data_IF_444995848423
#
_entry.id   IF_444995848423
#
_cell.length_a   1.000
_cell.length_b   1.000
_cell.length_c   1.000
_cell.angle_alpha   90.00
_cell.angle_beta   90.00
_cell.angle_gamma   90.00
#
_symmetry.space_group_name_H-M   'P 1'
#
loop_
_entity.id
_entity.type
_entity.pdbx_description
1 polymer ?
#
# COMPACT_ATOMS: atom_id res chain seq x y z
N UNK A 1 -4.52 42.26 32.65
CA UNK A 1 -3.87 41.07 31.78
C UNK A 1 -4.72 39.98 31.52
N UNK A 2 -5.76 39.34 32.02
CA UNK A 2 -6.95 38.83 31.88
C UNK A 2 -8.00 38.95 30.25
N UNK A 3 -7.89 40.33 29.82
CA UNK A 3 -8.92 41.14 29.08
C UNK A 3 -8.39 40.29 27.54
N UNK A 4 -6.99 40.22 27.78
CA UNK A 4 -6.30 39.39 26.14
C UNK A 4 -6.23 38.17 26.08
N UNK A 5 -6.55 37.52 27.26
CA UNK A 5 -6.34 35.91 26.61
C UNK A 5 -7.43 35.50 25.56
N UNK A 6 -8.82 36.02 25.39
CA UNK A 6 -9.48 35.42 24.59
C UNK A 6 -9.23 35.97 23.18
N UNK A 7 -8.48 36.66 23.37
CA UNK A 7 -8.33 37.64 21.62
C UNK A 7 -6.82 36.76 20.91
N UNK A 8 -6.04 36.29 22.02
CA UNK A 8 -4.69 35.14 21.89
C UNK A 8 -5.46 33.82 21.58
N UNK A 9 -6.20 33.71 21.98
CA UNK A 9 -6.85 32.21 21.97
C UNK A 9 -7.74 32.16 20.67
N UNK A 10 -8.55 32.87 20.33
CA UNK A 10 -8.78 33.59 18.86
C UNK A 10 -7.41 33.57 17.68
N UNK A 11 -6.94 34.04 17.81
CA UNK A 11 -5.48 34.20 17.35
C UNK A 11 -4.83 32.59 17.04
N UNK A 12 -4.72 32.60 18.13
CA UNK A 12 -3.80 31.11 17.90
C UNK A 12 -4.77 30.23 17.14
N UNK A 13 -6.13 29.80 17.69
CA UNK A 13 -7.13 29.27 16.60
C UNK A 13 -7.38 29.34 14.92
N UNK A 14 -7.10 31.11 14.85
CA UNK A 14 -7.50 31.12 13.12
C UNK A 14 -5.89 29.96 12.81
N UNK A 15 -4.69 30.15 13.27
CA UNK A 15 -3.87 29.97 12.49
C UNK A 15 -4.00 28.37 12.39
N UNK A 16 -4.68 27.20 12.57
CA UNK A 16 -4.88 26.09 12.56
C UNK A 16 -5.78 25.74 11.32
N UNK A 17 -6.98 26.79 10.92
CA UNK A 17 -7.35 26.65 9.48
C UNK A 17 -6.52 26.31 7.99
N UNK A 18 -5.31 26.56 8.49
CA UNK A 18 -4.46 25.86 7.22
C UNK A 18 -3.91 24.52 7.07
N UNK A 19 -4.59 23.84 8.13
CA UNK A 19 -4.12 22.07 7.76
C UNK A 19 -5.00 21.13 7.13
N UNK A 20 -5.31 21.81 6.22
CA UNK A 20 -6.25 20.64 4.86
C UNK A 20 -4.95 19.97 4.54
N UNK A 21 -5.26 18.32 5.06
CA UNK A 21 -4.46 17.68 4.38
C UNK A 21 -4.51 17.42 2.94
N UNK A 22 -3.43 17.80 2.05
CA UNK A 22 -3.44 17.87 0.48
C UNK A 22 -3.58 16.22 0.16
N UNK A 23 -3.95 15.56 0.93
CA UNK A 23 -3.99 13.94 0.79
C UNK A 23 -4.72 13.61 -0.41
N UNK A 24 -4.33 11.78 -1.24
CA UNK A 24 -5.25 11.63 -1.77
C UNK A 24 -5.26 12.08 -3.41
N UNK A 25 -3.93 13.28 -3.94
CA UNK A 25 -3.83 13.69 -5.23
C UNK A 25 -3.46 12.51 -6.18
N UNK A 26 -3.58 10.80 -5.89
CA UNK A 26 -2.75 9.87 -6.77
C UNK A 26 -4.19 8.48 -6.84
N UNK A 27 -4.53 7.75 -7.55
CA UNK A 27 -5.13 6.75 -7.65
C UNK A 27 -4.46 5.51 -7.78
N UNK A 28 -4.97 4.28 -7.27
CA UNK A 28 -4.84 2.75 -7.14
C UNK A 28 -3.13 3.08 -6.37
N UNK A 29 -3.38 3.88 -5.25
CA UNK A 29 -1.50 3.96 -3.92
C UNK A 29 -1.35 2.39 -3.42
N UNK A 30 -2.74 1.66 -3.66
CA UNK A 30 -2.01 -0.17 -3.64
C UNK A 30 -0.96 -0.34 -4.34
N UNK A 31 -0.84 0.08 -5.33
CA UNK A 31 0.33 -0.71 -6.41
C UNK A 31 1.91 -0.26 -5.79
N UNK A 32 1.43 0.68 -5.01
CA UNK A 32 3.05 0.99 -3.85
C UNK A 32 3.13 0.35 -2.72
N UNK A 33 2.38 -0.76 -2.42
CA UNK A 33 2.43 -1.43 -1.13
C UNK A 33 3.20 -2.49 -1.64
N UNK A 34 4.23 -2.70 -0.39
CA UNK A 34 4.89 -3.88 0.08
C UNK A 34 4.92 -4.72 -1.21
N UNK A 35 5.49 -5.80 -1.82
CA UNK A 35 4.72 -7.16 -2.13
C UNK A 35 5.10 -8.02 -1.16
N UNK A 36 6.04 -8.16 -0.69
CA UNK A 36 6.35 -9.29 0.62
C UNK A 36 6.92 -8.94 1.75
N UNK A 37 7.05 -9.34 2.88
CA UNK A 37 7.01 -9.16 4.22
C UNK A 37 8.81 -8.88 4.93
N UNK A 38 9.89 -9.77 3.44
CA UNK A 38 10.84 -9.23 3.58
C UNK A 38 11.45 -8.17 3.22
N UNK A 39 10.37 -7.65 1.89
CA UNK A 39 11.17 -5.93 1.19
C UNK A 39 10.40 -5.02 2.55
N UNK A 40 9.06 -5.47 3.35
CA UNK A 40 8.57 -4.52 4.05
C UNK A 40 9.73 -4.58 5.46
N UNK A 41 10.13 -5.42 5.83
CA UNK A 41 11.32 -5.64 6.74
C UNK A 41 12.55 -4.77 6.70
N UNK A 42 12.53 -4.50 5.68
CA UNK A 42 13.71 -3.66 4.73
C UNK A 42 13.68 -2.70 4.36
N UNK A 43 12.12 -2.12 4.83
CA UNK A 43 11.90 -0.66 4.45
C UNK A 43 11.40 -0.22 3.12
N UNK A 44 10.55 -1.45 2.31
CA UNK A 44 9.93 -1.50 1.37
C UNK A 44 10.17 -0.93 -0.01
N UNK A 45 11.56 -0.58 0.07
CA UNK A 45 12.09 -0.50 -1.23
C UNK A 45 13.60 -1.88 -1.52
N UNK A 46 13.30 -2.77 -1.90
CA UNK A 46 14.37 -3.45 -2.31
C UNK A 46 15.07 -3.61 -3.36
N UNK A 47 15.70 -3.04 -3.97
CA UNK A 47 15.97 -2.78 -5.35
C UNK A 47 17.33 -2.91 -6.39
N UNK A 48 18.31 -3.03 -4.88
CA UNK A 48 19.86 -3.59 -5.21
C UNK A 48 20.06 -4.90 -4.74
N UNK A 49 19.23 -5.95 -4.23
CA UNK A 49 19.47 -7.04 -3.96
C UNK A 49 19.26 -7.99 -5.01
N UNK A 50 20.28 -8.57 -5.59
CA UNK A 50 20.19 -9.89 -6.71
C UNK A 50 20.17 -11.10 -6.13
N UNK A 51 19.31 -11.95 -5.49
CA UNK A 51 19.12 -13.27 -5.29
C UNK A 51 17.97 -14.31 -5.84
N UNK A 52 17.43 -15.43 -5.33
CA UNK A 52 16.21 -16.13 -5.83
C UNK A 52 15.02 -15.59 -4.89
N UNK A 53 14.91 -14.67 -4.92
CA UNK A 53 13.41 -13.61 -4.42
C UNK A 53 12.48 -13.42 -5.91
N UNK A 54 11.48 -14.31 -6.18
CA UNK A 54 10.71 -13.21 -7.00
C UNK A 54 10.08 -12.15 -6.98
N UNK A 55 9.84 -12.05 -5.76
CA UNK A 55 8.83 -10.92 -5.09
C UNK A 55 9.73 -9.59 -5.24
N UNK A 56 11.26 -9.42 -5.61
CA UNK A 56 11.79 -8.44 -5.98
C UNK A 56 11.76 -7.87 -7.25
N UNK A 57 11.28 -8.81 -8.49
CA UNK A 57 10.61 -8.47 -9.61
C UNK A 57 9.82 -7.56 -9.84
N UNK A 58 8.90 -7.64 -8.80
CA UNK A 58 7.59 -6.39 -8.78
C UNK A 58 8.29 -4.75 -8.14
N UNK A 59 9.53 -4.69 -7.54
CA UNK A 59 9.93 -3.36 -7.48
C UNK A 59 11.10 -3.24 -8.77
N UNK A 60 11.70 -4.47 -9.37
CA UNK A 60 12.40 -4.32 -10.07
C UNK A 60 12.83 -5.57 -11.12
N UNK A 61 11.98 -5.43 -12.36
CA UNK A 61 12.09 -6.25 -12.82
C UNK A 61 13.87 -6.95 -13.86
N UNK A 62 14.26 -6.24 -13.34
CA UNK A 62 15.78 -6.13 -13.88
C UNK A 62 16.69 -7.23 -12.81
N UNK A 63 15.92 -7.57 -11.72
CA UNK A 63 16.86 -8.97 -10.96
C UNK A 63 16.13 -9.64 -11.12
N UNK A 64 15.27 -10.37 -12.41
CA UNK A 64 14.54 -11.56 -12.48
C UNK A 64 15.75 -12.31 -13.08
N UNK A 65 15.99 -13.21 -12.70
CA UNK A 65 17.45 -14.52 -13.16
C UNK A 65 17.08 -15.79 -13.20
N UNK A 66 18.05 -16.86 -13.68
CA UNK A 66 17.68 -18.12 -13.73
C UNK A 66 17.07 -19.26 -12.94
N UNK A 67 17.53 -18.77 -11.91
CA UNK A 67 17.66 -19.75 -10.51
C UNK A 67 15.90 -19.32 -10.09
N UNK A 68 15.08 -18.33 -10.21
CA UNK A 68 13.39 -18.24 -9.96
C UNK A 68 13.01 -18.54 -10.84
N UNK A 69 13.40 -19.97 -11.42
CA UNK A 69 12.11 -20.47 -12.62
C UNK A 69 11.27 -21.71 -11.73
N UNK A 70 9.89 -21.94 -12.15
CA UNK A 70 9.28 -22.28 -11.47
C UNK A 70 9.08 -21.95 -10.07
N UNK A 71 9.32 -20.47 -9.56
CA UNK A 71 9.54 -20.32 -7.68
C UNK A 71 7.57 -19.43 -7.98
N UNK A 72 7.33 -19.90 -7.10
CA UNK A 72 6.08 -19.32 -6.20
C UNK A 72 5.72 -18.64 -5.24
N UNK A 73 5.44 -17.35 -4.92
CA UNK A 73 5.46 -16.65 -4.08
C UNK A 73 4.33 -16.19 -3.36
N UNK A 74 3.66 -16.13 -1.83
CA UNK A 74 2.27 -16.08 -1.65
C UNK A 74 2.46 -14.91 -0.07
N UNK A 75 2.04 -13.90 -0.77
CA UNK A 75 2.09 -12.75 0.93
C UNK A 75 0.97 -12.31 1.06
N UNK A 76 0.71 -12.01 2.20
CA UNK A 76 -0.31 -10.79 2.96
C UNK A 76 0.04 -10.43 3.70
N UNK A 77 -0.66 -8.81 4.08
CA UNK A 77 -0.58 -8.01 4.95
C UNK A 77 -1.34 -7.48 5.72
N UNK A 78 -1.62 -7.48 7.21
CA UNK A 78 -2.44 -7.06 7.45
C UNK A 78 -2.68 -5.00 8.09
N UNK A 79 -2.97 -4.53 7.45
CA UNK A 79 -2.61 -2.96 8.00
C UNK A 79 -3.95 -2.84 8.98
N UNK A 80 -3.96 -1.48 9.73
CA UNK A 80 -4.81 -1.11 10.61
C UNK A 80 -6.45 -0.93 9.98
N UNK A 81 -7.39 -0.59 10.69
CA UNK A 81 -8.73 -0.86 10.53
C UNK A 81 -9.14 -1.82 9.03
N UNK A 82 -8.76 -3.10 9.33
CA UNK A 82 -9.23 -3.80 8.72
C UNK A 82 -8.72 -3.99 7.18
N UNK A 83 -7.66 -3.78 7.07
CA UNK A 83 -7.52 -3.20 5.52
C UNK A 83 -6.12 -4.69 5.09
N UNK A 84 -6.50 -5.04 4.47
CA UNK A 84 -5.70 -6.65 3.81
C UNK A 84 -5.32 -6.25 2.68
N UNK A 85 -4.33 -6.76 2.05
CA UNK A 85 -3.54 -6.72 0.94
C UNK A 85 -2.50 -7.86 1.12
N UNK A 86 -2.96 -8.50 -0.08
CA UNK A 86 -1.85 -9.77 -0.43
C UNK A 86 -1.65 -9.80 -1.88
N UNK A 87 -0.41 -10.52 -2.36
CA UNK A 87 0.63 -10.40 -3.75
C UNK A 87 0.94 -12.26 -3.81
N UNK A 88 0.63 -12.33 -4.77
CA UNK A 88 1.04 -13.84 -5.51
C UNK A 88 1.92 -13.48 -7.16
N UNK A 89 3.00 -14.24 -6.55
CA UNK A 89 4.04 -13.99 -7.80
C UNK A 89 4.25 -15.12 -8.34
N UNK A 90 4.53 -15.45 -9.80
CA UNK A 90 5.04 -16.91 -10.53
C UNK A 90 6.22 -16.29 -11.48
N UNK A 91 7.44 -16.94 -11.31
CA UNK A 91 8.40 -16.84 -11.91
C UNK A 91 8.71 -18.04 -12.99
N UNK A 92 9.36 -17.78 -14.60
CA UNK A 92 9.43 -18.91 -15.60
C UNK A 92 10.62 -18.37 -16.88
N UNK A 93 11.29 -18.71 -16.00
CA UNK A 93 12.75 -18.95 -17.03
C UNK A 93 12.43 -19.83 -18.10
N UNK A 94 12.51 -19.20 -19.34
CA UNK A 94 12.62 -19.41 -20.97
C UNK A 94 13.94 -19.30 -21.25
N UNK A 95 14.07 -20.93 -21.57
CA UNK A 95 15.77 -21.15 -22.12
C UNK A 95 15.79 -20.10 -23.90
N UNK A 96 14.60 -20.56 -24.63
CA UNK A 96 14.63 -20.29 -25.91
C UNK A 96 15.08 -18.23 -25.80
N UNK A 97 14.53 -17.53 -24.98
CA UNK A 97 14.76 -16.57 -24.98
C UNK A 97 16.04 -16.17 -23.95
N UNK A 98 16.46 -16.79 -23.42
CA UNK A 98 17.95 -16.53 -22.29
C UNK A 98 16.64 -15.54 -20.83
N UNK A 99 15.49 -15.74 -21.17
CA UNK A 99 15.15 -14.72 -20.43
C UNK A 99 14.27 -15.15 -19.04
N UNK A 100 14.17 -14.41 -18.19
CA UNK A 100 12.96 -15.30 -16.79
C UNK A 100 11.56 -14.16 -16.86
N UNK A 101 10.78 -14.70 -17.09
CA UNK A 101 9.26 -14.04 -16.87
C UNK A 101 8.67 -14.01 -15.72
N UNK A 102 8.14 -12.91 -15.42
CA UNK A 102 7.35 -12.88 -13.69
C UNK A 102 5.96 -12.60 -14.88
N UNK A 103 5.14 -13.41 -13.48
CA UNK A 103 3.39 -12.98 -13.13
C UNK A 103 3.10 -12.15 -11.66
N UNK A 104 2.42 -11.20 -11.48
CA UNK A 104 1.85 -10.93 -10.36
C UNK A 104 0.80 -10.51 -10.33
N UNK A 105 -0.07 -10.92 -9.38
CA UNK A 105 -1.18 -10.30 -8.95
C UNK A 105 -1.40 -10.10 -7.73
N UNK A 106 -1.81 -9.04 -7.55
CA UNK A 106 -2.70 -7.83 -6.34
C UNK A 106 -3.46 -7.23 -6.05
N UNK A 107 -3.99 -8.11 -4.78
CA UNK A 107 -5.09 -7.55 -4.11
C UNK A 107 -5.29 -6.66 -3.24
N UNK A 108 -5.69 -5.43 -2.75
CA UNK A 108 -6.50 -5.02 -1.46
C UNK A 108 -8.00 -4.81 -1.37
N UNK A 109 -8.30 -4.87 0.04
CA UNK A 109 -9.48 -4.96 0.56
C UNK A 109 -9.62 -3.47 1.64
N UNK A 110 -10.59 -2.43 2.01
CA UNK A 110 -10.30 -1.93 2.73
C UNK A 110 -11.43 -1.64 3.80
N UNK A 111 -11.31 -2.72 4.42
CA UNK A 111 -12.53 -3.03 5.62
C UNK A 111 -13.55 -2.89 5.54
N UNK A 112 -14.77 -2.81 6.27
CA UNK A 112 -15.87 -2.59 6.27
C UNK A 112 -16.25 -0.78 6.82
N UNK A 113 -16.92 -0.59 5.81
CA UNK A 113 -17.32 1.10 6.33
C UNK A 113 -19.12 1.34 6.88
N UNK A 114 -19.10 2.03 7.39
CA UNK A 114 -20.39 1.99 7.68
C UNK A 114 -21.06 3.45 7.42
N UNK A 115 -22.27 3.17 6.79
CA UNK A 115 -23.08 3.79 6.05
C UNK A 115 -24.03 4.54 6.50
N UNK A 116 -24.16 5.88 6.59
CA UNK A 116 -24.05 6.77 7.42
C UNK A 116 -25.59 7.53 6.22
N UNK A 117 -26.75 8.08 7.01
CA UNK A 117 -27.14 9.00 5.97
C UNK A 117 -26.93 10.71 6.40
N UNK A 118 -27.52 11.53 5.83
CA UNK A 118 -27.02 13.04 6.37
C UNK A 118 -27.25 13.41 7.46
N UNK A 119 -27.31 13.12 8.63
CA UNK A 119 -27.85 13.36 9.93
C UNK A 119 -26.79 12.21 11.21
N UNK A 120 -26.03 11.69 10.49
CA UNK A 120 -25.21 10.62 10.75
C UNK A 120 -25.83 9.70 11.24
N UNK A 121 -26.91 9.34 11.24
CA UNK A 121 -27.28 7.76 11.59
C UNK A 121 -26.93 6.49 10.38
N UNK A 122 -26.76 5.31 11.18
CA UNK A 122 -26.00 4.13 10.66
C UNK A 122 -27.49 3.57 9.95
N UNK A 123 -27.49 3.40 8.59
CA UNK A 123 -28.06 2.97 8.03
C UNK A 123 -27.73 1.14 7.28
N UNK A 124 -26.21 1.11 7.49
CA UNK A 124 -25.84 -0.03 7.10
C UNK A 124 -24.13 -0.19 6.63
N UNK A 125 -23.90 -1.22 6.01
CA UNK A 125 -22.22 -1.49 5.99
C UNK A 125 -21.66 -1.47 4.69
N UNK A 126 -20.76 -1.11 3.98
CA UNK A 126 -20.11 -1.27 2.89
C UNK A 126 -18.62 -1.93 2.61
N UNK A 127 -18.20 -2.60 1.89
CA UNK A 127 -16.83 -2.76 1.17
C UNK A 127 -16.81 -2.02 0.38
N UNK A 128 -14.94 -1.85 0.37
CA UNK A 128 -14.64 -1.71 -1.00
C UNK A 128 -13.31 -2.44 -1.00
N UNK A 129 -12.90 -2.87 -2.19
CA UNK A 129 -11.52 -3.89 -2.82
C UNK A 129 -11.27 -3.23 -4.01
N UNK A 130 -10.16 -3.37 -4.49
CA UNK A 130 -9.45 -3.47 -5.59
C UNK A 130 -8.10 -4.65 -6.02
#
# INVERSE_FOLDING_TARGET
>A
MKRWLPLFLLFAFLQTSFAQSTGGREVYQFLNLSPSARVTALGGNLITVRDDDINLAFANPGLLNPSMHHQISFNHNFHLADIQHGYVAFGQYVPAWNTTLHAGLQYITYGTFDATNVVGEKEGEFKAAE
#
